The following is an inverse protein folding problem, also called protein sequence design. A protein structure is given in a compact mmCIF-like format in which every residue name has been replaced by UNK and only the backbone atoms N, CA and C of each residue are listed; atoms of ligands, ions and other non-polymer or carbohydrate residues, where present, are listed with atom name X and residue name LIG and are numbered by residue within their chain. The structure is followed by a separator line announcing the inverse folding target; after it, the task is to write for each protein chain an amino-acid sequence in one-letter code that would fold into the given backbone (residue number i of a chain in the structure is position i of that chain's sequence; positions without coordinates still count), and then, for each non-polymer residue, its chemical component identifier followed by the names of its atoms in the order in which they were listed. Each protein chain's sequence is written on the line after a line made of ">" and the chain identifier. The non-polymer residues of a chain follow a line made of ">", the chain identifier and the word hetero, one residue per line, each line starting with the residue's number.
data_IF_700270100275
#
_entry.id   IF_700270100275
#
_cell.length_a   1.000
_cell.length_b   1.000
_cell.length_c   1.000
_cell.angle_alpha   90.00
_cell.angle_beta   90.00
_cell.angle_gamma   90.00
#
_symmetry.space_group_name_H-M   'P 1'
#
loop_
_entity.id
_entity.type
_entity.pdbx_description
1 polymer ?
#
# COMPACT_ATOMS: atom_id res chain seq x y z
N UNK A 1 -18.32 -1.20 -5.62
CA UNK A 1 -17.64 -0.39 -7.02
C UNK A 1 -15.79 -1.08 -7.08
N UNK A 2 -15.59 -1.56 -8.47
CA UNK A 2 -14.06 -1.70 -8.89
C UNK A 2 -13.76 -0.67 -8.49
N UNK A 3 -12.03 -1.50 -7.88
CA UNK A 3 -10.91 -0.09 -7.66
C UNK A 3 -9.88 -0.91 -8.48
N UNK A 4 -8.78 -0.07 -8.81
CA UNK A 4 -7.47 -0.69 -8.79
C UNK A 4 -6.67 -0.47 -7.77
N UNK A 5 -6.49 -1.26 -7.32
CA UNK A 5 -5.36 -1.49 -6.24
C UNK A 5 -4.16 -2.28 -6.14
N UNK A 6 -2.94 -1.42 -5.84
CA UNK A 6 -1.47 -2.29 -5.75
C UNK A 6 -1.35 -2.00 -4.39
N UNK A 7 -0.58 -3.49 -4.82
CA UNK A 7 -0.24 -4.29 -3.52
C UNK A 7 1.43 -4.26 -3.80
N UNK A 8 2.10 -3.79 -2.57
CA UNK A 8 3.77 -3.74 -3.05
C UNK A 8 4.62 -4.06 -2.02
N UNK A 9 5.13 -5.39 -2.04
CA UNK A 9 5.75 -5.97 -0.76
C UNK A 9 6.95 -7.13 -1.37
N UNK A 10 8.08 -7.07 -1.06
CA UNK A 10 9.10 -8.26 -1.03
C UNK A 10 8.79 -9.38 -1.16
N UNK A 11 8.06 -9.59 -0.35
CA UNK A 11 7.66 -11.46 -0.08
C UNK A 11 6.57 -12.02 -0.63
N UNK A 12 6.99 -13.01 -1.78
CA UNK A 12 5.82 -13.48 -2.13
C UNK A 12 4.80 -14.09 -1.78
N UNK A 13 4.81 -14.72 -0.66
CA UNK A 13 4.00 -15.04 0.35
C UNK A 13 2.45 -13.66 0.59
N UNK A 14 3.30 -12.66 0.75
CA UNK A 14 2.46 -11.73 1.49
C UNK A 14 1.85 -11.50 -0.43
N UNK A 15 2.62 -11.04 -0.97
CA UNK A 15 1.34 -10.56 -2.44
C UNK A 15 0.18 -11.88 -2.75
N UNK A 16 0.90 -13.09 -2.94
CA UNK A 16 -0.20 -14.03 -3.02
C UNK A 16 -1.39 -13.76 -2.26
N UNK A 17 -1.38 -13.76 -0.96
CA UNK A 17 -2.60 -13.38 0.23
C UNK A 17 -3.04 -12.63 0.05
N UNK A 18 -2.67 -11.68 -0.31
CA UNK A 18 -3.29 -9.68 -0.64
C UNK A 18 -3.78 -9.67 -2.24
N UNK A 19 -3.12 -10.26 -3.09
CA UNK A 19 -3.83 -10.72 -4.33
C UNK A 19 -5.24 -11.43 -4.21
N UNK A 20 -5.37 -12.50 -3.74
CA UNK A 20 -6.78 -13.32 -3.32
C UNK A 20 -7.48 -12.48 -2.91
N UNK A 21 -6.96 -11.77 -1.61
CA UNK A 21 -7.98 -11.20 -0.90
C UNK A 21 -8.70 -10.12 -1.57
N UNK A 22 -7.69 -9.14 -2.04
CA UNK A 22 -8.39 -7.49 -2.81
C UNK A 22 -9.11 -8.41 -3.85
N UNK A 23 -8.71 -9.22 -5.31
CA UNK A 23 -9.27 -9.65 -6.04
C UNK A 23 -11.10 -10.28 -5.92
N UNK A 24 -11.19 -11.35 -4.46
CA UNK A 24 -12.34 -11.69 -3.78
C UNK A 24 -13.16 -10.50 -3.09
N UNK A 25 -12.18 -9.06 -2.79
CA UNK A 25 -13.61 -7.94 -2.52
C UNK A 25 -13.60 -6.92 -4.12
N UNK A 26 -13.39 -8.05 -5.08
CA UNK A 26 -13.88 -7.19 -6.53
C UNK A 26 -13.19 -6.07 -7.29
N UNK A 27 -11.62 -6.17 -6.60
CA UNK A 27 -10.96 -5.36 -7.37
C UNK A 27 -10.28 -5.38 -8.34
N UNK A 28 -9.58 -4.71 -9.26
CA UNK A 28 -8.03 -5.10 -10.19
C UNK A 28 -7.05 -4.98 -9.47
N UNK A 29 -6.26 -5.92 -9.34
CA UNK A 29 -5.15 -5.97 -8.27
C UNK A 29 -3.46 -5.27 -9.18
N UNK A 30 -2.74 -4.85 -8.47
CA UNK A 30 -1.33 -4.63 -9.41
C UNK A 30 -0.22 -5.16 -8.70
N UNK A 31 0.71 -5.87 -8.81
CA UNK A 31 1.51 -6.07 -8.03
C UNK A 31 2.94 -5.55 -8.07
N UNK A 32 3.52 -4.90 -7.02
CA UNK A 32 5.09 -4.96 -6.97
C UNK A 32 5.96 -5.21 -5.78
N UNK A 33 7.04 -5.92 -6.43
CA UNK A 33 7.95 -6.32 -5.51
C UNK A 33 8.99 -5.83 -4.77
N UNK A 34 9.20 -4.21 -4.98
CA UNK A 34 10.01 -3.35 -5.08
C UNK A 34 9.93 -1.86 -5.14
N UNK A 35 10.18 -1.11 -4.63
CA UNK A 35 9.80 0.47 -4.28
C UNK A 35 9.78 1.35 -5.60
N UNK A 36 10.79 0.92 -6.56
CA UNK A 36 10.87 1.49 -7.46
C UNK A 36 9.45 1.08 -8.64
N UNK A 37 9.72 -0.13 -8.73
CA UNK A 37 8.10 -0.75 -9.70
C UNK A 37 7.48 -0.26 -8.73
N UNK A 38 7.06 -0.33 -7.55
CA UNK A 38 5.89 0.49 -6.80
C UNK A 38 5.34 1.69 -7.48
N UNK A 39 6.59 2.76 -7.31
CA UNK A 39 6.41 3.96 -7.93
C UNK A 39 6.48 4.19 -9.17
N UNK A 40 6.57 3.37 -10.52
CA UNK A 40 6.15 3.50 -11.66
C UNK A 40 4.73 3.27 -11.84
N UNK A 41 4.13 2.22 -11.07
CA UNK A 41 2.65 1.70 -11.63
C UNK A 41 2.33 2.96 -10.76
N UNK A 42 2.32 3.21 -9.86
CA UNK A 42 1.44 4.54 -9.23
C UNK A 42 1.44 5.37 -10.23
N UNK A 43 2.52 5.66 -10.85
CA UNK A 43 2.76 6.70 -11.79
C UNK A 43 1.44 6.59 -12.86
N UNK A 44 1.81 5.40 -13.72
CA UNK A 44 1.10 4.60 -14.28
C UNK A 44 -0.09 4.63 -14.54
N UNK A 45 -0.36 3.91 -13.71
CA UNK A 45 -1.90 3.16 -13.45
C UNK A 45 -3.22 3.63 -12.12
N UNK A 46 -2.09 5.07 -11.75
CA UNK A 46 -2.90 6.09 -10.79
C UNK A 46 -3.96 4.97 -9.84
N UNK A 47 -3.31 4.22 -9.38
CA UNK A 47 -4.59 3.18 -8.61
C UNK A 47 -5.45 3.99 -7.61
N UNK A 48 -6.14 3.78 -7.16
CA UNK A 48 -7.00 4.39 -5.59
C UNK A 48 -6.50 4.04 -4.48
N UNK A 49 -5.70 3.21 -4.64
CA UNK A 49 -5.19 2.26 -2.85
C UNK A 49 -3.74 1.42 -3.55
N UNK A 50 -2.96 1.81 -2.82
CA UNK A 50 -1.83 1.31 -2.28
C UNK A 50 -1.77 0.63 -0.92
N UNK A 51 -1.18 -1.15 -1.00
CA UNK A 51 -0.81 -1.41 -0.19
C UNK A 51 0.63 -1.45 -0.06
N UNK A 52 1.31 -0.97 1.10
CA UNK A 52 3.16 -0.58 1.01
C UNK A 52 3.53 -0.97 2.10
N UNK A 53 4.48 -1.95 2.14
CA UNK A 53 5.29 -2.29 2.93
C UNK A 53 6.60 -1.43 2.77
N UNK A 54 6.70 -1.24 4.32
CA UNK A 54 7.27 0.01 4.41
C UNK A 54 9.25 -0.61 3.84
N UNK A 55 9.40 -1.89 4.28
CA UNK A 55 11.06 -2.55 4.04
C UNK A 55 10.66 -3.00 2.79
N UNK A 56 11.51 -2.19 1.84
CA UNK A 56 11.82 -3.39 0.47
C UNK A 56 13.12 -2.81 -0.07
N UNK A 57 13.17 -3.63 -1.00
CA UNK A 57 14.53 -3.36 -1.55
C UNK A 57 14.62 -1.78 -2.55
N UNK A 58 15.49 -1.36 -3.29
CA UNK A 58 15.43 -0.24 -4.20
C UNK A 58 14.74 1.15 -3.33
N UNK A 59 13.70 1.08 -3.02
CA UNK A 59 13.30 2.26 -2.19
C UNK A 59 12.15 1.70 -1.19
N UNK A 60 12.28 2.54 0.10
CA UNK A 60 11.48 1.49 1.19
C UNK A 60 10.11 2.26 0.52
N UNK A 61 9.49 2.00 1.24
CA UNK A 61 7.78 2.24 1.11
C UNK A 61 7.98 4.00 1.92
N UNK A 62 8.20 4.52 2.63
CA UNK A 62 8.34 5.76 3.27
C UNK A 62 8.89 6.39 1.81
N UNK A 63 10.19 6.62 1.19
CA UNK A 63 10.28 6.81 0.27
C UNK A 63 9.69 6.88 -0.74
N UNK A 64 8.43 6.00 -0.99
CA UNK A 64 7.37 6.13 -1.96
C UNK A 64 6.42 6.92 -1.93
N UNK A 65 6.30 6.70 -1.06
CA UNK A 65 5.30 7.23 -0.34
C UNK A 65 5.44 9.06 -0.49
N UNK A 66 6.75 9.31 0.04
CA UNK A 66 7.38 10.72 0.01
C UNK A 66 6.71 11.30 -1.66
N UNK A 67 7.63 10.31 -2.68
CA UNK A 67 7.26 10.73 -3.64
C UNK A 67 6.11 10.87 -4.03
N UNK A 68 5.07 10.17 -3.72
CA UNK A 68 3.60 9.92 -4.59
C UNK A 68 3.28 11.69 -3.44
N UNK A 69 3.28 11.83 -2.67
CA UNK A 69 2.80 13.25 -2.31
C UNK A 69 3.24 14.54 -2.44
N UNK A 70 4.45 14.40 -3.06
CA UNK A 70 5.02 15.28 -4.11
C UNK A 70 4.55 15.66 -5.42
N UNK A 71 3.73 14.45 -5.64
CA UNK A 71 3.47 14.58 -6.89
C UNK A 71 1.62 14.93 -6.89
N UNK A 72 1.55 16.48 -7.39
CA UNK A 72 -0.22 17.28 -7.21
C UNK A 72 -1.01 15.84 -7.86
N UNK A 73 -0.53 15.11 -9.25
CA UNK A 73 -1.37 14.39 -9.47
C UNK A 73 -1.88 13.24 -9.15
N UNK A 74 -1.05 12.80 -8.26
CA UNK A 74 -1.16 11.54 -7.04
C UNK A 74 -2.15 12.16 -5.99
N UNK A 75 -2.11 12.96 -5.86
CA UNK A 75 -3.10 13.51 -4.43
C UNK A 75 -4.16 12.68 -4.22
N UNK A 76 -5.08 12.07 -4.77
CA UNK A 76 -6.28 11.21 -4.05
C UNK A 76 -5.96 9.73 -4.33
N UNK A 77 -4.60 9.45 -4.80
CA UNK A 77 -4.02 7.97 -4.12
C UNK A 77 -3.89 8.15 -2.72
N UNK A 78 -4.60 7.03 -2.41
CA UNK A 78 -4.35 6.55 -0.47
C UNK A 78 -3.83 5.80 -0.46
N UNK A 79 -2.66 5.92 0.42
CA UNK A 79 -1.56 4.95 0.91
C UNK A 79 -1.47 3.97 2.60
N UNK A 80 -2.20 2.84 2.19
CA UNK A 80 -1.83 2.17 3.79
C UNK A 80 -0.86 1.67 3.95
N UNK A 81 0.25 2.08 4.90
CA UNK A 81 1.74 1.66 4.94
C UNK A 81 1.30 -0.07 5.83
N UNK A 82 1.95 -1.03 5.07
CA UNK A 82 2.09 -2.70 6.02
C UNK A 82 3.51 -2.50 6.91
N UNK A 83 3.52 -2.43 8.17
CA UNK A 83 4.82 -2.68 8.99
C UNK A 83 5.32 -3.96 10.02
N UNK A 84 6.19 -4.07 9.80
CA UNK A 84 6.46 -5.29 11.06
C UNK A 84 6.33 -4.77 12.68
N UNK A 85 6.17 -5.80 13.00
CA UNK A 85 5.83 -5.55 14.60
C UNK A 85 6.95 -4.85 15.20
N UNK A 86 6.93 -3.96 15.85
CA UNK A 86 8.00 -3.23 17.22
C UNK A 86 8.87 -2.06 16.07
N UNK A 87 7.98 -1.65 14.84
CA UNK A 87 8.86 -0.39 14.15
C UNK A 87 7.99 0.45 14.22
N UNK A 88 8.08 1.19 15.11
CA UNK A 88 6.84 2.25 15.30
C UNK A 88 7.73 3.49 14.91
N UNK A 89 9.13 3.45 15.25
CA UNK A 89 9.50 4.51 14.18
C UNK A 89 9.44 4.64 12.52
N UNK A 90 8.80 4.02 12.24
CA UNK A 90 9.18 3.44 11.06
C UNK A 90 7.48 4.09 10.61
N UNK A 91 6.40 3.67 11.56
CA UNK A 91 5.22 4.32 11.33
C UNK A 91 4.63 5.73 11.97
N UNK A 92 5.73 6.39 12.64
CA UNK A 92 5.66 7.79 12.52
C UNK A 92 5.96 8.58 11.53
N UNK A 93 7.20 7.73 10.67
CA UNK A 93 7.47 8.13 9.51
C UNK A 93 6.35 8.46 8.53
N UNK A 94 6.11 7.25 8.36
CA UNK A 94 5.30 6.88 7.27
C UNK A 94 3.96 7.95 7.59
N UNK A 95 3.52 8.03 8.62
CA UNK A 95 2.17 8.84 9.04
C UNK A 95 2.67 10.47 8.72
N UNK A 96 4.00 11.17 8.64
CA UNK A 96 4.52 11.94 8.89
C UNK A 96 4.37 12.83 7.50
N UNK A 97 4.68 11.22 6.06
CA UNK A 97 5.20 11.52 4.88
C UNK A 97 3.84 12.02 4.14
N UNK A 98 2.96 10.99 5.12
CA UNK A 98 1.32 11.86 3.97
C UNK A 98 0.97 10.22 3.87
N UNK A 99 1.14 9.24 4.96
CA UNK A 99 0.18 7.88 4.54
C UNK A 99 -1.22 8.08 5.22
N UNK A 100 -2.02 7.29 4.72
CA UNK A 100 -3.20 7.67 5.20
C UNK A 100 -3.57 6.80 6.38
N UNK A 101 -2.87 5.79 6.88
CA UNK A 101 -3.08 4.91 7.70
C UNK A 101 -1.94 3.63 7.36
N UNK A 102 -2.09 2.92 8.84
CA UNK A 102 -0.75 1.95 8.78
C UNK A 102 -1.52 0.60 9.50
N UNK A 103 -0.49 -0.61 9.17
CA UNK A 103 -1.15 -1.60 9.53
C UNK A 103 -0.06 -2.58 10.09
N UNK A 104 -0.09 -3.27 11.13
CA UNK A 104 1.34 -4.09 11.52
C UNK A 104 1.20 -5.50 11.57
N UNK A 105 1.90 -5.70 10.85
CA UNK A 105 2.34 -7.60 10.94
C UNK A 105 2.25 -8.54 11.73
N UNK A 106 1.56 -9.11 11.82
CA UNK A 106 0.95 -10.07 11.20
C UNK A 106 -0.17 -9.59 11.59
N UNK A 107 -1.01 -9.35 10.73
CA UNK A 107 -2.59 -8.77 10.22
C UNK A 107 -3.25 -9.63 9.70
N UNK A 108 -4.80 -9.83 10.19
CA UNK A 108 -5.97 -10.90 10.13
C UNK A 108 -6.42 -9.99 8.71
N UNK A 109 -6.43 -10.93 7.60
CA UNK A 109 -7.20 -10.75 6.55
C UNK A 109 -8.82 -10.01 6.59
N UNK A 110 -9.55 -10.39 7.57
CA UNK A 110 -10.80 -9.22 7.81
C UNK A 110 -10.46 -8.34 8.54
N UNK A 111 -9.39 -7.88 9.09
CA UNK A 111 -9.17 -6.43 9.22
C UNK A 111 -8.83 -5.73 8.70
N UNK A 112 -7.88 -6.44 7.16
CA UNK A 112 -7.08 -5.62 6.62
C UNK A 112 -8.85 -4.99 5.49
N UNK A 113 -9.59 -6.07 5.17
CA UNK A 113 -10.19 -6.29 3.90
C UNK A 113 -11.56 -5.22 4.51
N UNK A 114 -11.87 -5.41 5.56
CA UNK A 114 -12.46 -4.00 6.57
C UNK A 114 -11.75 -2.62 6.34
N UNK A 115 -10.42 -2.68 6.57
CA UNK A 115 -9.45 -0.94 6.81
C UNK A 115 -9.58 -0.61 5.16
N UNK A 116 -9.94 -1.40 4.25
CA UNK A 116 -9.42 -1.06 2.43
C UNK A 116 -10.89 -0.89 2.42
N UNK A 117 -12.13 -1.45 2.81
CA UNK A 117 -13.57 -0.83 2.34
C UNK A 117 -13.57 0.27 3.19
N UNK A 118 -12.99 0.56 4.13
CA UNK A 118 -13.51 2.35 5.03
C UNK A 118 -12.73 3.09 4.22
N UNK A 119 -11.41 2.93 3.52
CA UNK A 119 -10.42 3.47 3.02
C UNK A 119 -10.93 4.08 1.24
N UNK A 120 -11.73 2.69 0.55
CA UNK A 120 -12.32 3.26 -0.57
C UNK A 120 -13.34 3.77 -0.58
N UNK A 121 -14.21 3.44 0.97
CA UNK A 121 -15.25 4.02 0.88
C UNK A 121 -15.21 5.91 0.60
N UNK A 122 -14.09 6.35 1.40
CA UNK A 122 -14.31 8.02 1.43
C UNK A 122 -13.47 8.42 0.17
#
# INVERSE_FOLDING_TARGET
>A
MTHKVLIADDEPNILISLEFLMKREGHQVLLARDGEEALALIRSERPALVLLDVMMPRKTGIEVCQAVRADDELAGTKILMLTAKGRDTDVAQGLGVGADGYMTKPFSTKELAARVRLMLAG
#
